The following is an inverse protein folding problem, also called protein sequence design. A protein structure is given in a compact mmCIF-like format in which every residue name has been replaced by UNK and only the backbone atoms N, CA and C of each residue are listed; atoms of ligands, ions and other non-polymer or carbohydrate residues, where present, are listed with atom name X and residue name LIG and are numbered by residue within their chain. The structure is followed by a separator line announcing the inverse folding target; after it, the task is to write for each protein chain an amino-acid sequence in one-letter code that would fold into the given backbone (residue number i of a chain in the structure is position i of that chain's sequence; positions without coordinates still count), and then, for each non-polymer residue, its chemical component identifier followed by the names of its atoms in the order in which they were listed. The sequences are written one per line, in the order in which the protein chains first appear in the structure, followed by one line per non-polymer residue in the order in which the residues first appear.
data_IF_774575157970
#
_entry.id   IF_774575157970
#
_cell.length_a   1.000
_cell.length_b   1.000
_cell.length_c   1.000
_cell.angle_alpha   90.00
_cell.angle_beta   90.00
_cell.angle_gamma   90.00
#
_symmetry.space_group_name_H-M   'P 1'
#
loop_
_entity.id
_entity.type
_entity.pdbx_description
1 polymer ?
#
# COMPACT_ATOMS: atom_id res chain seq x y z
N UNK A 1 -5.58 -40.67 44.53
CA UNK A 1 -4.51 -40.03 44.80
C UNK A 1 -3.52 -40.65 43.42
N UNK A 2 -3.04 -39.77 42.62
CA UNK A 2 -1.94 -40.30 41.45
C UNK A 2 -0.70 -40.31 42.64
N UNK A 3 0.02 -41.99 42.27
CA UNK A 3 1.29 -41.91 42.78
C UNK A 3 2.26 -41.10 42.87
N UNK A 4 3.66 -40.97 43.36
CA UNK A 4 4.29 -39.64 43.20
C UNK A 4 4.97 -40.13 41.37
N UNK A 5 5.03 -41.36 41.27
CA UNK A 5 5.25 -41.82 40.08
C UNK A 5 4.81 -41.59 38.53
N UNK A 6 3.38 -41.76 38.62
CA UNK A 6 2.88 -41.28 37.79
C UNK A 6 2.47 -39.87 37.72
N UNK A 7 2.57 -39.48 38.84
CA UNK A 7 2.65 -37.68 38.18
C UNK A 7 3.76 -37.16 37.64
N UNK A 8 5.26 -37.60 37.93
CA UNK A 8 6.11 -37.60 37.24
C UNK A 8 6.53 -37.88 36.07
N UNK A 9 5.45 -39.41 35.83
CA UNK A 9 5.46 -39.56 34.33
C UNK A 9 4.91 -38.72 33.47
N UNK A 10 3.56 -38.18 34.08
CA UNK A 10 2.43 -37.66 33.06
C UNK A 10 3.51 -35.94 32.80
N UNK A 11 4.43 -35.60 33.77
CA UNK A 11 5.25 -34.52 34.03
C UNK A 11 6.35 -34.25 32.61
N UNK A 12 6.87 -35.36 32.66
CA UNK A 12 7.80 -35.92 31.71
C UNK A 12 7.24 -35.88 30.19
N UNK A 13 5.84 -36.52 29.97
CA UNK A 13 5.30 -36.86 28.96
C UNK A 13 4.81 -35.63 28.37
N UNK A 14 4.18 -34.40 29.38
CA UNK A 14 3.82 -32.68 29.12
C UNK A 14 5.00 -32.29 28.46
N UNK A 15 6.08 -32.20 29.36
CA UNK A 15 7.59 -31.90 29.03
C UNK A 15 8.24 -31.84 27.12
N UNK A 16 7.89 -33.51 27.23
CA UNK A 16 8.76 -34.12 25.87
C UNK A 16 7.10 -33.60 24.76
N UNK A 17 6.03 -33.52 25.15
CA UNK A 17 4.86 -32.85 24.10
C UNK A 17 5.41 -31.32 23.90
N UNK A 18 5.48 -30.22 24.56
CA UNK A 18 5.94 -29.30 24.31
C UNK A 18 7.54 -28.85 23.83
N UNK A 19 8.32 -29.97 23.44
CA UNK A 19 9.93 -30.05 23.42
C UNK A 19 9.58 -30.41 21.89
N UNK A 20 8.15 -30.96 21.15
CA UNK A 20 7.81 -31.17 20.40
C UNK A 20 7.57 -29.58 19.49
N UNK A 21 8.53 -28.98 19.96
CA UNK A 21 8.44 -27.19 19.55
C UNK A 21 8.01 -27.48 18.26
N UNK A 22 6.72 -26.05 17.40
CA UNK A 22 6.53 -26.27 16.36
C UNK A 22 7.89 -25.88 15.38
N UNK A 23 7.93 -26.74 14.46
CA UNK A 23 8.70 -27.15 13.17
C UNK A 23 8.25 -25.62 12.45
N UNK A 24 8.36 -24.47 12.62
CA UNK A 24 7.93 -23.53 12.05
C UNK A 24 9.43 -23.92 10.58
N UNK A 25 8.50 -24.08 9.72
CA UNK A 25 9.60 -23.72 8.01
C UNK A 25 9.99 -23.19 8.14
N UNK A 26 11.30 -23.18 8.49
CA UNK A 26 12.13 -22.09 8.13
C UNK A 26 12.79 -21.89 6.99
N UNK A 27 11.73 -21.26 6.32
CA UNK A 27 11.84 -20.56 4.61
C UNK A 27 13.13 -19.57 4.71
N UNK A 28 14.22 -19.54 3.18
CA UNK A 28 15.12 -18.89 3.06
C UNK A 28 14.93 -18.64 1.57
N UNK A 29 16.07 -17.57 1.14
CA UNK A 29 15.87 -16.96 -0.14
C UNK A 29 16.38 -18.40 -1.41
N UNK A 30 16.55 -18.79 -0.71
CA UNK A 30 17.33 -20.47 -1.68
C UNK A 30 16.34 -21.44 -1.72
N UNK A 31 15.54 -21.25 -1.31
CA UNK A 31 14.34 -22.34 -1.30
C UNK A 31 13.48 -21.48 -2.42
N UNK A 32 13.63 -20.71 -2.87
CA UNK A 32 12.56 -19.70 -4.09
C UNK A 32 13.58 -19.80 -6.02
N UNK A 33 13.07 -19.06 -6.78
CA UNK A 33 14.05 -18.97 -7.89
C UNK A 33 15.25 -18.12 -8.16
N UNK A 34 15.82 -18.06 -8.38
CA UNK A 34 17.22 -17.13 -7.65
C UNK A 34 16.85 -15.54 -8.87
N UNK A 35 15.41 -15.73 -9.76
CA UNK A 35 15.02 -14.19 -9.61
C UNK A 35 13.66 -14.15 -9.05
N UNK A 36 13.15 -14.52 -7.91
CA UNK A 36 12.17 -14.35 -7.13
C UNK A 36 12.19 -13.17 -6.72
N UNK A 37 11.60 -12.27 -6.84
CA UNK A 37 11.54 -10.58 -6.27
C UNK A 37 10.49 -11.16 -4.66
N UNK A 38 11.05 -10.52 -3.36
CA UNK A 38 10.63 -10.09 -2.91
C UNK A 38 10.08 -8.78 -2.02
N UNK A 39 8.60 -7.94 -1.82
CA UNK A 39 8.75 -6.87 -1.90
C UNK A 39 7.41 -6.83 -1.03
N UNK A 40 7.07 -5.35 -0.92
CA UNK A 40 5.63 -5.09 -0.12
C UNK A 40 5.31 -4.17 -1.00
N UNK A 41 3.67 -3.70 -0.49
CA UNK A 41 2.34 -3.35 -1.05
C UNK A 41 2.11 -2.56 -0.72
N UNK A 42 1.33 -1.18 -1.18
CA UNK A 42 0.52 -0.41 -0.46
C UNK A 42 -0.21 0.11 -1.65
N UNK A 43 -1.24 1.15 -1.24
CA UNK A 43 -1.96 2.13 -2.24
C UNK A 43 -2.08 3.64 -1.74
N UNK A 44 -1.73 4.60 -2.64
CA UNK A 44 -1.90 5.92 -2.39
C UNK A 44 -2.70 6.16 -1.36
N UNK A 45 -4.25 6.17 -1.40
CA UNK A 45 -5.36 6.51 -0.23
C UNK A 45 -4.70 6.09 1.14
N UNK A 46 -4.43 5.01 1.00
CA UNK A 46 -4.15 4.01 2.63
C UNK A 46 -2.48 4.99 3.05
N UNK A 47 -1.79 5.20 2.50
CA UNK A 47 0.02 5.55 2.89
C UNK A 47 0.21 7.24 2.59
N UNK A 48 -0.46 7.70 1.65
CA UNK A 48 0.46 9.31 1.31
C UNK A 48 0.13 10.50 2.01
N UNK A 49 -1.14 10.50 2.56
CA UNK A 49 -1.60 11.68 2.98
C UNK A 49 -1.81 12.65 2.41
N UNK A 50 -1.69 13.47 2.84
CA UNK A 50 -1.56 15.23 2.31
C UNK A 50 -2.69 15.22 1.40
N UNK A 51 -3.95 15.33 1.53
CA UNK A 51 -5.31 14.71 1.04
C UNK A 51 -5.29 16.26 0.03
N UNK A 52 -5.44 17.04 0.82
CA UNK A 52 -5.52 18.55 -0.09
C UNK A 52 -4.13 19.59 0.07
N UNK A 53 -3.34 19.00 -0.44
CA UNK A 53 -1.71 19.68 -0.48
C UNK A 53 -1.45 19.82 -2.02
N UNK A 54 -0.85 20.83 -2.47
CA UNK A 54 -0.16 20.72 -3.73
C UNK A 54 -0.49 20.60 -4.43
N UNK A 55 -2.08 20.66 -4.67
CA UNK A 55 -3.13 21.20 -6.06
C UNK A 55 -3.87 19.38 -6.10
N UNK A 56 -3.48 18.34 -5.20
CA UNK A 56 -4.21 17.47 -5.22
C UNK A 56 -5.94 17.83 -5.12
N UNK A 57 -6.90 16.91 -5.42
CA UNK A 57 -8.37 17.26 -5.57
C UNK A 57 -8.59 16.02 -4.69
N UNK A 58 -10.15 16.29 -4.49
CA UNK A 58 -10.79 14.90 -3.68
C UNK A 58 -11.26 13.81 -4.43
N UNK A 59 -10.75 12.69 -3.42
CA UNK A 59 -11.03 11.49 -4.11
C UNK A 59 -12.53 10.62 -3.66
N UNK A 60 -12.73 10.24 -4.28
CA UNK A 60 -14.31 9.33 -4.12
C UNK A 60 -14.38 8.98 -2.15
N UNK A 61 -13.04 8.67 -1.82
CA UNK A 61 -12.95 8.64 -0.33
C UNK A 61 -12.07 9.60 0.39
N UNK A 62 -12.05 10.57 -0.31
CA UNK A 62 -12.16 11.83 0.68
C UNK A 62 -13.45 12.25 1.17
N UNK A 63 -14.37 12.36 0.04
CA UNK A 63 -15.62 12.98 0.63
C UNK A 63 -15.99 11.88 1.28
N UNK A 64 -15.96 10.19 0.89
CA UNK A 64 -16.78 9.53 1.98
C UNK A 64 -16.30 9.51 3.34
N UNK A 65 -15.22 9.59 3.36
CA UNK A 65 -14.54 9.95 4.90
C UNK A 65 -14.35 11.09 5.40
N UNK A 66 -14.66 12.20 4.59
CA UNK A 66 -15.69 13.49 5.05
C UNK A 66 -16.89 13.43 5.65
N UNK A 67 -18.04 12.55 4.78
CA UNK A 67 -19.33 12.47 5.25
C UNK A 67 -19.47 11.44 7.19
N UNK A 68 -18.41 11.06 7.14
CA UNK A 68 -18.28 9.87 8.39
C UNK A 68 -18.94 8.86 8.44
N UNK A 69 -18.51 8.07 7.08
CA UNK A 69 -18.67 6.83 6.34
C UNK A 69 -17.93 5.72 7.14
N UNK A 70 -16.75 5.96 7.74
CA UNK A 70 -15.85 5.28 8.45
C UNK A 70 -16.65 4.65 9.98
N UNK A 71 -16.50 3.81 10.52
CA UNK A 71 -16.59 3.05 11.84
C UNK A 71 -16.26 4.37 13.02
N UNK A 72 -15.14 4.62 12.72
CA UNK A 72 -14.72 5.23 13.83
C UNK A 72 -14.92 6.79 13.30
N UNK A 73 -15.17 7.40 12.56
CA UNK A 73 -15.45 8.80 11.93
C UNK A 73 -14.34 9.04 11.60
N UNK A 74 -13.24 8.58 11.38
CA UNK A 74 -11.57 9.13 11.28
C UNK A 74 -11.53 9.79 9.68
N UNK A 75 -11.17 10.99 9.62
CA UNK A 75 -10.60 11.37 8.56
C UNK A 75 -9.34 10.47 8.20
N UNK A 76 -9.06 10.55 6.58
CA UNK A 76 -8.12 9.52 6.29
C UNK A 76 -6.85 10.55 5.74
N UNK A 77 -6.85 11.89 5.77
CA UNK A 77 -6.17 13.25 5.11
C UNK A 77 -5.05 13.01 5.17
N UNK A 78 -4.20 12.17 6.37
CA UNK A 78 -2.54 12.18 6.70
C UNK A 78 -2.19 10.76 6.68
N UNK A 79 -3.19 9.93 6.93
CA UNK A 79 -2.62 8.67 6.60
C UNK A 79 -1.57 8.19 7.39
N UNK A 80 -0.66 7.38 6.56
CA UNK A 80 0.92 7.44 7.51
C UNK A 80 1.98 8.07 7.09
N UNK A 81 1.64 9.20 6.41
CA UNK A 81 2.33 10.52 6.00
C UNK A 81 3.40 10.25 5.15
N UNK A 82 2.88 9.34 3.68
CA UNK A 82 4.33 9.00 3.44
C UNK A 82 4.55 10.04 2.28
N UNK A 83 3.59 11.02 1.67
CA UNK A 83 3.55 12.29 0.77
C UNK A 83 4.94 13.05 1.46
N UNK A 84 5.29 12.98 2.79
CA UNK A 84 6.33 13.50 3.65
C UNK A 84 7.75 12.81 3.34
N UNK A 85 6.92 11.69 3.75
CA UNK A 85 8.38 10.24 4.66
C UNK A 85 8.77 9.17 3.68
N UNK A 86 8.47 8.95 2.30
CA UNK A 86 8.30 8.32 1.66
C UNK A 86 10.03 7.65 1.32
N UNK A 87 11.03 8.76 1.55
CA UNK A 87 12.60 8.48 1.99
C UNK A 87 12.79 7.66 3.71
N UNK A 88 12.10 8.16 4.52
CA UNK A 88 11.72 6.76 5.72
C UNK A 88 11.21 5.73 5.42
N UNK A 89 10.34 5.95 4.63
CA UNK A 89 9.56 4.39 4.21
C UNK A 89 10.62 3.53 2.87
N UNK A 90 11.31 4.27 2.05
CA UNK A 90 12.61 3.35 1.67
C UNK A 90 13.09 2.96 1.95
N UNK A 91 13.69 3.74 2.91
CA UNK A 91 14.97 3.48 4.22
C UNK A 91 14.72 2.25 4.28
N UNK A 92 13.08 2.09 5.50
CA UNK A 92 13.08 0.57 5.95
C UNK A 92 13.04 -0.82 4.51
N UNK A 93 12.38 -0.38 3.97
CA UNK A 93 12.33 -1.70 2.81
C UNK A 93 13.96 -1.77 2.39
N UNK A 94 14.98 -1.04 2.55
CA UNK A 94 16.11 -1.47 2.13
C UNK A 94 16.85 -2.07 3.68
N UNK A 95 16.55 -1.58 4.88
CA UNK A 95 17.00 -2.61 5.75
C UNK A 95 16.19 -3.42 6.14
N UNK A 96 15.10 -3.99 5.47
CA UNK A 96 14.39 -4.89 5.51
C UNK A 96 14.81 -6.42 4.76
N UNK A 97 15.87 -6.44 3.72
CA UNK A 97 16.11 -6.48 2.81
C UNK A 97 15.04 -6.55 1.08
N UNK A 98 14.13 -5.72 1.23
CA UNK A 98 13.40 -5.98 -0.11
C UNK A 98 13.70 -5.66 -1.18
N UNK A 99 13.42 -6.32 -2.28
CA UNK A 99 13.81 -6.06 -3.52
C UNK A 99 12.60 -5.04 -4.58
N UNK A 100 11.89 -5.35 -4.32
CA UNK A 100 9.96 -4.90 -4.99
C UNK A 100 9.80 -3.57 -4.18
N UNK A 101 9.04 -3.06 -4.45
CA UNK A 101 7.70 -1.70 -3.97
C UNK A 101 7.04 -1.44 -5.06
N UNK A 102 5.45 -2.08 -4.75
CA UNK A 102 4.19 -2.07 -5.39
C UNK A 102 3.61 -1.02 -4.90
N UNK A 103 3.22 0.07 -5.44
CA UNK A 103 2.99 1.68 -4.60
C UNK A 103 1.51 1.78 -6.15
N UNK A 104 0.50 2.64 -5.79
CA UNK A 104 -0.37 2.93 -7.18
C UNK A 104 -0.06 4.81 -6.79
N UNK A 105 -0.30 4.71 -8.13
CA UNK A 105 -0.19 6.76 -8.36
C UNK A 105 -2.30 6.97 -7.95
N UNK A 106 -2.26 8.28 -7.12
CA UNK A 106 -3.65 8.52 -6.98
C UNK A 106 -3.56 9.45 -8.50
N UNK A 107 -4.55 9.01 -8.83
CA UNK A 107 -5.62 9.51 -10.15
C UNK A 107 -5.93 11.40 -9.73
N UNK A 108 -6.62 11.23 -8.56
CA UNK A 108 -6.90 12.69 -7.89
C UNK A 108 -5.19 13.80 -7.57
N UNK A 109 -4.29 13.03 -7.12
CA UNK A 109 -3.03 13.94 -6.98
C UNK A 109 -2.64 14.17 -8.56
N UNK A 110 -2.64 13.48 -9.32
CA UNK A 110 -1.67 13.65 -10.78
C UNK A 110 -2.54 14.31 -11.54
N UNK A 111 -3.67 13.75 -11.63
CA UNK A 111 -4.76 14.89 -12.93
C UNK A 111 -6.04 15.24 -11.87
N UNK A 112 -6.18 16.60 -11.23
CA UNK A 112 -6.67 16.95 -10.61
C UNK A 112 -8.30 16.75 -11.54
N UNK A 113 -8.38 17.39 -12.59
CA UNK A 113 -9.71 17.70 -12.79
C UNK A 113 -10.38 15.66 -13.51
N UNK A 114 -9.33 15.15 -13.23
CA UNK A 114 -9.91 13.60 -13.98
C UNK A 114 -9.35 13.50 -15.44
N UNK A 115 -9.55 14.77 -15.95
CA UNK A 115 -8.54 14.74 -17.28
C UNK A 115 -8.11 16.18 -17.24
N UNK A 116 -7.01 16.36 -18.74
CA UNK A 116 -6.83 17.09 -19.36
C UNK A 116 -5.17 17.52 -18.46
N UNK A 117 -5.06 18.46 -18.24
CA UNK A 117 -3.83 19.18 -17.51
C UNK A 117 -3.08 18.02 -16.47
N UNK A 118 -1.40 17.47 -16.39
CA UNK A 118 -0.99 16.91 -15.05
C UNK A 118 -0.82 17.99 -14.07
N UNK A 119 -1.07 17.70 -12.60
CA UNK A 119 -0.53 18.72 -11.83
C UNK A 119 1.16 18.32 -11.69
N UNK A 120 1.73 19.62 -11.91
CA UNK A 120 3.25 19.14 -11.67
C UNK A 120 3.77 18.77 -10.57
N UNK A 121 3.39 19.26 -9.52
CA UNK A 121 3.71 19.04 -7.87
C UNK A 121 3.33 17.37 -7.40
N UNK A 122 2.48 16.74 -7.79
CA UNK A 122 1.88 15.34 -7.94
C UNK A 122 3.19 14.77 -8.85
N UNK A 123 3.39 14.80 -10.09
CA UNK A 123 3.90 15.10 -10.99
C UNK A 123 5.69 14.45 -10.23
N UNK A 124 6.37 15.67 -9.34
CA UNK A 124 7.42 15.63 -8.45
C UNK A 124 7.64 14.87 -7.58
N UNK A 125 5.92 14.23 -7.04
CA UNK A 125 6.35 13.34 -6.28
C UNK A 125 6.14 11.79 -6.43
N UNK A 126 5.79 12.09 -6.87
CA UNK A 126 5.90 10.01 -7.92
C UNK A 126 7.48 9.92 -8.30
N UNK A 127 7.54 11.33 -9.03
CA UNK A 127 9.10 11.18 -9.79
C UNK A 127 10.08 11.07 -8.65
N UNK A 128 9.99 11.78 -7.74
CA UNK A 128 11.06 11.52 -6.39
C UNK A 128 10.72 9.78 -5.83
N UNK A 129 9.58 9.47 -5.94
CA UNK A 129 9.48 8.37 -4.99
C UNK A 129 10.45 7.41 -5.90
N UNK A 130 9.97 7.33 -6.91
CA UNK A 130 10.36 6.18 -8.26
C UNK A 130 11.62 6.22 -8.58
N UNK A 131 12.30 7.71 -8.24
CA UNK A 131 14.10 7.66 -8.47
C UNK A 131 14.74 7.38 -6.72
N UNK A 132 14.12 7.64 -5.61
CA UNK A 132 14.69 7.02 -4.34
C UNK A 132 14.51 5.86 -4.36
N UNK A 133 13.18 5.26 -5.13
CA UNK A 133 12.96 3.62 -5.13
C UNK A 133 14.76 3.03 -5.95
N UNK A 134 14.48 3.36 -6.79
CA UNK A 134 15.78 2.92 -8.24
C UNK A 134 16.55 3.46 -7.82
N UNK A 135 17.17 4.16 -6.77
CA UNK A 135 18.82 4.77 -6.61
C UNK A 135 19.35 3.78 -5.47
N UNK A 136 17.91 3.11 -4.48
CA UNK A 136 17.90 2.29 -3.92
C UNK A 136 18.07 0.26 -4.31
N UNK A 137 18.02 0.71 -5.77
CA UNK A 137 17.85 -0.80 -6.22
C UNK A 137 16.66 -1.58 -6.08
N UNK A 138 15.15 -0.78 -5.86
CA UNK A 138 13.86 -1.47 -5.06
C UNK A 138 13.37 -1.40 -6.85
N UNK A 139 12.53 -2.12 -7.23
CA UNK A 139 12.19 -2.84 -8.35
C UNK A 139 10.51 -1.58 -8.08
N UNK A 140 10.49 -0.72 -8.50
CA UNK A 140 9.15 0.30 -8.62
C UNK A 140 7.46 -0.93 -9.63
N UNK A 141 6.80 -1.47 -9.16
CA UNK A 141 5.96 -2.23 -9.43
C UNK A 141 4.68 -1.26 -9.26
N UNK A 142 4.52 -0.49 -10.39
CA UNK A 142 3.20 0.93 -10.28
C UNK A 142 1.75 0.54 -10.36
N UNK A 143 0.90 0.21 -9.93
CA UNK A 143 -0.27 0.18 -9.99
C UNK A 143 -1.22 1.56 -10.43
N UNK A 144 -1.95 1.65 -11.48
CA UNK A 144 -2.39 3.44 -11.48
C UNK A 144 -3.88 3.20 -11.67
N UNK A 145 -4.15 2.44 -10.34
CA UNK A 145 -6.03 2.88 -9.85
C UNK A 145 -6.26 2.01 -9.24
N UNK A 146 -6.25 2.70 -7.80
CA UNK A 146 -6.62 1.59 -6.60
C UNK A 146 -7.65 2.43 -5.60
N UNK A 147 -8.89 2.77 -6.69
CA UNK A 147 -9.99 2.41 -6.01
C UNK A 147 -10.17 4.16 -5.43
N UNK A 148 -9.51 4.98 -6.02
CA UNK A 148 -9.21 6.39 -5.97
C UNK A 148 -9.71 7.47 -6.92
N UNK A 149 -10.91 7.24 -7.27
CA UNK A 149 -11.30 8.17 -8.54
C UNK A 149 -11.27 9.39 -7.79
N UNK A 150 -11.26 10.07 -9.05
CA UNK A 150 -11.46 11.70 -8.50
C UNK A 150 -12.57 11.94 -8.82
N UNK A 151 -12.75 12.45 -7.19
CA UNK A 151 -14.63 12.68 -6.67
C UNK A 151 -15.69 13.75 -8.04
N UNK A 152 -14.42 14.47 -8.74
CA UNK A 152 -14.80 15.31 -9.81
C UNK A 152 -15.84 14.77 -11.37
N UNK A 153 -15.14 12.93 -11.37
CA UNK A 153 -15.62 12.62 -12.29
C UNK A 153 -16.73 11.37 -11.61
N UNK A 154 -16.97 11.45 -10.94
CA UNK A 154 -18.11 10.89 -9.65
C UNK A 154 -18.92 12.08 -10.20
N UNK A 155 -19.00 13.02 -9.65
CA UNK A 155 -20.02 14.30 -9.65
C UNK A 155 -20.40 14.39 -11.15
N UNK A 156 -19.55 14.54 -12.29
CA UNK A 156 -19.78 14.85 -13.57
C UNK A 156 -21.00 13.64 -14.49
N UNK A 157 -20.82 12.16 -14.34
CA UNK A 157 -21.32 11.30 -14.48
C UNK A 157 -21.33 10.55 -13.62
N UNK A 158 -21.12 9.81 -12.77
CA UNK A 158 -21.39 8.63 -11.63
C UNK A 158 -19.84 7.66 -12.17
N UNK A 159 -18.91 8.00 -12.30
CA UNK A 159 -17.64 7.58 -12.10
C UNK A 159 -17.91 6.37 -13.38
N UNK A 160 -17.34 5.11 -12.44
CA UNK A 160 -17.75 3.71 -12.98
C UNK A 160 -18.84 3.19 -13.69
N UNK A 161 -19.94 4.13 -13.38
CA UNK A 161 -21.53 3.48 -13.91
C UNK A 161 -21.56 4.27 -15.18
N UNK A 162 -20.69 5.39 -15.73
CA UNK A 162 -20.66 5.66 -17.03
C UNK A 162 -19.75 4.98 -18.22
N UNK A 163 -20.06 4.76 -19.40
CA UNK A 163 -19.01 4.74 -20.29
C UNK A 163 -18.07 5.77 -20.66
N UNK A 164 -18.50 6.88 -20.18
CA UNK A 164 -17.35 7.77 -20.15
C UNK A 164 -16.21 7.46 -19.81
N UNK A 165 -16.38 6.96 -18.47
CA UNK A 165 -14.83 6.87 -18.21
C UNK A 165 -14.04 6.03 -18.73
N UNK A 166 -14.11 4.98 -20.08
CA UNK A 166 -13.59 4.29 -20.41
C UNK A 166 -12.23 5.09 -21.24
N UNK A 167 -13.20 6.16 -21.77
CA UNK A 167 -12.14 7.16 -22.68
C UNK A 167 -11.18 8.15 -21.94
N UNK A 168 -11.37 8.00 -20.61
CA UNK A 168 -10.42 8.96 -19.64
C UNK A 168 -9.25 7.63 -19.18
N UNK A 169 -10.17 6.96 -18.72
CA UNK A 169 -9.24 5.69 -18.44
C UNK A 169 -7.96 5.47 -19.46
N UNK A 170 -8.17 5.81 -20.64
CA UNK A 170 -6.65 4.79 -21.60
C UNK A 170 -6.18 6.18 -21.79
N UNK A 171 -6.72 7.55 -21.41
CA UNK A 171 -5.63 8.66 -21.54
C UNK A 171 -4.61 8.53 -20.28
N UNK A 172 -4.84 7.52 -19.12
CA UNK A 172 -4.04 7.38 -17.86
C UNK A 172 -3.23 6.46 -18.67
N UNK A 173 -3.29 5.48 -19.13
CA UNK A 173 -2.55 4.31 -19.63
C UNK A 173 -1.57 4.71 -21.21
N UNK A 174 -1.22 5.72 -21.61
CA UNK A 174 -0.51 6.34 -22.49
C UNK A 174 0.34 7.19 -21.75
N UNK A 175 0.63 7.10 -20.61
CA UNK A 175 1.81 7.22 -20.42
C UNK A 175 2.52 6.66 -19.02
#
# INVERSE_FOLDING_TARGET
MLSLSSSLFLLLLTLAAVGLGQDTAKFSRDDFPSHFVFGSGSSAYQVEGAAFEDGKSPSIWDTSTHSGNLKNKSKVDRACDQYHKYKEDVKLMVDTGLEGYRFSISWARLIPKGRGPVNPKGLQYYNNLINELVSHGIQPHVTLFHFDLPQVLEDEYGGWLSQKIVFVLNFILLF
#
